data_IF_465839758183
#
_entry.id   IF_465839758183
#
_cell.length_a   1.000
_cell.length_b   1.000
_cell.length_c   1.000
_cell.angle_alpha   90.00
_cell.angle_beta   90.00
_cell.angle_gamma   90.00
#
_symmetry.space_group_name_H-M   'P 1'
#
loop_
_entity.id
_entity.type
_entity.pdbx_description
1 polymer ?
#
# COMPACT_ATOMS: atom_id res chain seq x y z
N UNK A 1 3.55 -16.09 -10.65
CA UNK A 1 2.83 -15.75 -10.05
C UNK A 1 2.87 -14.10 -9.73
N UNK A 2 1.72 -13.12 -9.95
CA UNK A 2 1.98 -11.76 -9.56
C UNK A 2 1.78 -11.83 -8.19
N UNK A 3 2.60 -10.35 -8.02
CA UNK A 3 2.57 -9.79 -6.86
C UNK A 3 2.78 -8.53 -6.44
N UNK A 4 1.86 -7.84 -5.72
CA UNK A 4 1.14 -6.23 -5.89
C UNK A 4 2.20 -5.92 -4.07
N UNK A 5 1.94 -4.87 -4.55
CA UNK A 5 2.42 -4.06 -3.19
C UNK A 5 1.25 -2.96 -2.90
N UNK A 6 0.51 -3.09 -2.17
CA UNK A 6 -0.49 -1.76 -1.95
C UNK A 6 -0.05 -1.07 -0.50
N UNK A 7 -0.16 0.11 -0.46
CA UNK A 7 -0.25 1.35 0.40
C UNK A 7 -1.59 1.36 1.31
N UNK A 8 -1.63 1.99 2.25
CA UNK A 8 -2.69 2.70 3.29
C UNK A 8 -3.73 3.00 2.05
N UNK A 9 -3.74 4.08 1.04
CA UNK A 9 -4.48 4.88 0.53
C UNK A 9 -5.42 4.02 -0.28
N UNK A 10 -4.88 2.81 -1.30
CA UNK A 10 -5.54 1.78 -1.77
C UNK A 10 -6.22 0.89 -1.36
N UNK A 11 -5.36 0.21 0.49
CA UNK A 11 -6.16 -0.82 1.14
C UNK A 11 -7.78 0.34 1.58
N UNK A 12 -7.79 1.42 1.78
CA UNK A 12 -8.85 1.87 2.11
C UNK A 12 -9.85 2.23 1.51
N UNK A 13 -9.47 1.97 0.21
CA UNK A 13 -10.60 1.86 -1.06
C UNK A 13 -11.48 0.69 -1.04
N UNK A 14 -10.91 -0.48 -0.36
CA UNK A 14 -11.34 -1.83 -0.05
C UNK A 14 -12.74 -1.73 1.30
N UNK A 15 -12.27 -0.73 2.10
CA UNK A 15 -13.42 -0.15 3.25
C UNK A 15 -13.93 0.96 3.09
N UNK A 16 -13.50 2.08 2.88
CA UNK A 16 -14.57 2.98 2.56
C UNK A 16 -15.08 3.47 1.20
N UNK A 17 -16.38 3.82 1.34
CA UNK A 17 -16.79 4.26 -0.47
C UNK A 17 -16.34 5.63 -0.48
N UNK A 18 -15.26 5.97 -1.54
CA UNK A 18 -14.61 7.04 -1.83
C UNK A 18 -14.63 6.79 -3.27
N UNK A 19 -13.76 8.13 -3.73
CA UNK A 19 -13.73 8.18 -5.34
C UNK A 19 -12.63 6.89 -5.58
N UNK A 20 -12.75 6.47 -6.81
CA UNK A 20 -12.34 5.52 -7.35
C UNK A 20 -12.12 4.00 -6.23
N UNK A 21 -12.99 3.43 -5.61
CA UNK A 21 -13.41 2.29 -4.61
C UNK A 21 -13.78 1.20 -5.16
N UNK A 22 -14.56 1.63 -6.05
CA UNK A 22 -15.20 0.45 -7.20
C UNK A 22 -14.22 -0.12 -8.15
N UNK A 23 -13.48 0.89 -8.75
CA UNK A 23 -12.59 0.86 -9.44
C UNK A 23 -11.27 -0.33 -8.86
N UNK A 24 -10.94 0.18 -7.65
CA UNK A 24 -9.95 -0.63 -7.24
C UNK A 24 -10.38 -1.83 -6.53
N UNK A 25 -10.96 -2.05 -6.23
CA UNK A 25 -12.38 -3.39 -5.59
C UNK A 25 -12.10 -4.17 -7.00
N UNK A 26 -12.69 -3.59 -7.82
CA UNK A 26 -12.68 -4.77 -9.28
C UNK A 26 -11.49 -5.06 -9.71
N UNK A 27 -10.39 -4.24 -9.10
CA UNK A 27 -9.04 -4.59 -9.75
C UNK A 27 -8.25 -5.76 -8.85
N UNK A 28 -8.63 -5.21 -7.51
CA UNK A 28 -8.54 -6.47 -6.07
C UNK A 28 -9.18 -7.67 -6.93
N UNK A 29 -10.52 -7.74 -6.84
CA UNK A 29 -10.96 -8.94 -7.19
C UNK A 29 -10.45 -9.45 -9.11
N UNK A 30 -10.12 -9.05 -9.48
CA UNK A 30 -9.91 -9.90 -11.26
C UNK A 30 -8.38 -10.36 -10.53
N UNK A 31 -7.31 -9.74 -9.90
CA UNK A 31 -5.88 -10.34 -9.07
C UNK A 31 -6.25 -11.22 -7.76
N UNK A 32 -7.38 -11.52 -7.47
CA UNK A 32 -7.45 -12.24 -5.93
C UNK A 32 -6.38 -13.40 -5.75
N UNK A 33 -6.03 -14.12 -6.84
CA UNK A 33 -4.79 -15.02 -7.11
C UNK A 33 -3.75 -14.94 -6.89
N UNK A 34 -3.53 -13.10 -7.09
CA UNK A 34 -1.82 -12.28 -6.83
C UNK A 34 -1.58 -12.45 -5.08
N UNK A 35 -0.26 -12.75 -4.72
CA UNK A 35 -0.05 -12.18 -3.66
C UNK A 35 0.26 -10.77 -3.24
N UNK A 36 -0.81 -10.34 -2.35
CA UNK A 36 -0.50 -8.82 -1.89
C UNK A 36 0.39 -8.47 -0.56
N UNK A 37 0.95 -8.18 -0.76
CA UNK A 37 1.85 -7.39 0.37
C UNK A 37 1.97 -6.02 0.68
N UNK A 38 2.28 -5.95 1.82
CA UNK A 38 2.25 -4.38 2.45
C UNK A 38 3.59 -4.50 3.48
N UNK A 39 3.53 -2.98 3.66
CA UNK A 39 4.53 -2.87 4.95
C UNK A 39 3.62 -3.53 6.42
N UNK A 40 4.47 -3.46 7.44
CA UNK A 40 3.48 -4.09 8.47
C UNK A 40 3.18 -2.50 8.97
N UNK A 41 3.72 -1.43 8.34
CA UNK A 41 3.25 -0.13 9.10
C UNK A 41 1.53 -0.04 8.29
N UNK A 42 0.73 -0.70 7.55
CA UNK A 42 -0.63 -1.09 6.98
C UNK A 42 -1.65 -1.07 7.97
N UNK A 43 -1.47 -2.11 8.85
CA UNK A 43 -1.81 -2.57 10.14
C UNK A 43 -2.24 -1.33 10.87
N UNK A 44 -1.19 -0.47 11.52
CA UNK A 44 -1.21 0.70 12.24
C UNK A 44 -2.15 1.53 11.19
N UNK A 45 -1.47 2.15 10.35
CA UNK A 45 -2.27 2.82 9.48
C UNK A 45 -3.88 2.41 9.28
N UNK A 46 -4.06 1.84 8.63
CA UNK A 46 -5.41 1.38 8.16
C UNK A 46 -6.45 1.53 9.71
N UNK A 47 -5.94 0.74 10.53
CA UNK A 47 -6.85 0.38 12.09
C UNK A 47 -6.91 1.81 12.39
N UNK A 48 -6.01 2.82 12.44
CA UNK A 48 -6.12 4.25 13.46
C UNK A 48 -7.36 5.08 12.31
N UNK A 49 -6.78 4.72 10.88
CA UNK A 49 -7.74 5.34 10.27
C UNK A 49 -9.11 5.08 10.48
N UNK A 50 -9.65 3.87 10.60
CA UNK A 50 -10.96 3.12 10.63
C UNK A 50 -11.60 3.37 11.85
N UNK A 51 -10.28 3.37 13.01
CA UNK A 51 -11.14 3.63 14.62
C UNK A 51 -11.34 5.17 14.25
N UNK A 52 -10.63 6.23 13.81
CA UNK A 52 -11.08 7.59 13.63
C UNK A 52 -12.28 7.49 13.36
N UNK A 53 -12.28 7.46 11.45
CA UNK A 53 -13.43 8.18 10.91
C UNK A 53 -14.96 7.24 10.53
N UNK A 54 -14.75 5.91 10.87
CA UNK A 54 -15.58 4.91 10.73
C UNK A 54 -15.65 3.76 11.70
N UNK A 55 -15.59 3.54 12.90
CA UNK A 55 -15.33 2.90 13.95
C UNK A 55 -16.41 1.25 13.90
N UNK A 56 -17.73 1.73 13.00
CA UNK A 56 -17.90 0.17 12.92
C UNK A 56 -17.45 -0.40 12.07
N UNK A 57 -16.92 0.15 11.25
CA UNK A 57 -16.02 -1.19 10.39
C UNK A 57 -14.57 -1.82 10.54
N UNK A 58 -13.99 -1.45 11.41
CA UNK A 58 -13.42 -2.14 12.55
C UNK A 58 -13.10 -3.64 12.48
N UNK A 59 -14.22 -4.33 12.70
CA UNK A 59 -14.49 -6.14 12.35
C UNK A 59 -14.12 -5.78 10.64
N UNK A 60 -14.61 -5.51 9.56
CA UNK A 60 -13.89 -6.09 8.47
C UNK A 60 -12.96 -5.09 8.08
N UNK A 61 -12.24 -3.91 8.51
CA UNK A 61 -10.60 -3.43 8.51
C UNK A 61 -9.71 -5.29 8.95
N UNK A 62 -10.02 -5.51 10.05
CA UNK A 62 -9.02 -6.77 10.74
C UNK A 62 -9.20 -7.75 10.13
N UNK A 63 -10.56 -8.09 9.29
CA UNK A 63 -10.49 -9.56 8.13
C UNK A 63 -9.81 -9.19 6.91
N UNK A 64 -10.04 -8.25 6.73
CA UNK A 64 -9.41 -7.45 4.94
C UNK A 64 -7.81 -7.75 5.20
N UNK A 65 -7.16 -6.84 6.62
CA UNK A 65 -5.83 -7.20 6.72
C UNK A 65 -5.13 -8.34 6.76
N UNK A 66 -6.05 -9.49 7.10
CA UNK A 66 -5.28 -10.73 7.09
C UNK A 66 -4.75 -11.00 5.14
N UNK A 67 -5.45 -10.32 4.47
CA UNK A 67 -5.55 -10.78 3.39
C UNK A 67 -4.08 -10.28 2.73
N UNK A 68 -3.00 -9.38 3.44
CA UNK A 68 -2.27 -8.88 3.05
C UNK A 68 -1.13 -9.50 4.06
N UNK A 69 0.26 -10.14 3.17
CA UNK A 69 1.32 -10.41 3.67
C UNK A 69 1.65 -9.16 3.95
N UNK A 70 2.73 -9.15 5.25
CA UNK A 70 3.38 -8.02 5.55
C UNK A 70 4.80 -7.83 6.05
N UNK A 71 5.41 -7.16 5.04
CA UNK A 71 6.93 -6.62 5.76
C UNK A 71 7.43 -5.87 6.82
N UNK A 72 8.57 -6.74 7.54
CA UNK A 72 8.60 -5.69 8.90
C UNK A 72 9.12 -4.86 8.96
N UNK A 73 9.64 -3.92 9.48
CA UNK A 73 10.04 -2.47 9.89
C UNK A 73 11.38 -2.83 10.42
N UNK A 74 12.28 -3.53 9.62
CA UNK A 74 13.81 -3.91 10.07
C UNK A 74 14.70 -2.76 9.59
N UNK A 75 15.91 -3.17 10.15
CA UNK A 75 16.90 -2.10 9.87
C UNK A 75 17.19 -1.59 8.35
N UNK A 76 16.85 -2.44 7.51
CA UNK A 76 17.05 -2.22 6.03
C UNK A 76 16.19 -1.67 5.71
N UNK A 77 14.61 -1.38 5.88
CA UNK A 77 13.46 -0.81 5.74
C UNK A 77 13.78 0.61 5.99
N UNK A 78 14.75 0.54 7.31
CA UNK A 78 14.19 1.92 7.93
C UNK A 78 15.80 2.79 7.30
N UNK A 79 17.06 2.37 6.92
CA UNK A 79 17.63 2.44 5.94
C UNK A 79 17.50 2.98 4.86
N UNK A 80 16.96 2.17 4.37
CA UNK A 80 15.98 2.41 2.93
C UNK A 80 15.00 3.35 2.82
N UNK A 81 14.21 3.66 3.99
CA UNK A 81 13.44 4.61 4.30
C UNK A 81 14.29 6.15 4.06
N UNK A 82 15.57 6.26 4.85
CA UNK A 82 16.33 7.05 5.47
C UNK A 82 17.31 7.72 4.11
N UNK A 83 17.36 6.95 3.05
CA UNK A 83 18.10 6.93 2.00
C UNK A 83 17.10 7.79 1.04
N UNK A 84 15.85 7.69 0.96
CA UNK A 84 15.14 7.67 -0.30
C UNK A 84 15.50 9.40 -0.53
N UNK A 85 15.77 8.65 -2.10
CA UNK A 85 16.12 10.55 -2.91
C UNK A 85 15.30 11.70 -2.85
N UNK A 86 14.03 11.23 -3.09
CA UNK A 86 13.12 12.36 -2.80
C UNK A 86 12.66 12.94 -1.54
N UNK A 87 13.94 13.98 -1.28
CA UNK A 87 13.30 14.36 0.06
C UNK A 87 12.18 15.34 0.91
N UNK A 88 11.26 15.32 -0.29
CA UNK A 88 9.95 15.77 -0.09
C UNK A 88 9.06 14.68 0.44
N UNK A 89 9.17 13.84 0.28
CA UNK A 89 8.32 12.49 0.29
C UNK A 89 7.97 12.11 2.14
N UNK A 90 7.15 12.32 2.77
CA UNK A 90 6.78 11.98 4.14
C UNK A 90 7.25 11.02 4.57
N UNK A 91 8.02 10.47 5.77
CA UNK A 91 8.34 9.59 6.53
C UNK A 91 7.79 8.25 6.67
N UNK A 92 6.78 8.20 6.48
CA UNK A 92 5.53 6.87 6.35
C UNK A 92 5.70 6.49 5.13
N UNK A 93 5.47 7.54 4.11
CA UNK A 93 5.22 7.00 2.65
C UNK A 93 7.04 6.34 2.08
N UNK A 94 8.12 7.03 2.70
CA UNK A 94 9.34 6.44 2.62
C UNK A 94 9.45 5.05 3.32
N UNK A 95 8.20 4.59 4.15
CA UNK A 95 8.51 3.24 4.46
C UNK A 95 8.04 2.21 3.73
N UNK A 96 6.61 2.82 3.14
CA UNK A 96 6.42 2.26 2.17
C UNK A 96 6.99 2.16 0.78
N UNK A 97 7.67 3.16 0.00
CA UNK A 97 8.55 2.84 -1.27
C UNK A 97 9.87 1.79 -0.86
N UNK A 98 10.19 2.47 0.46
CA UNK A 98 11.88 1.61 1.10
C UNK A 98 11.29 -0.09 0.87
N UNK A 99 9.88 -0.27 1.52
CA UNK A 99 9.32 -1.55 1.44
C UNK A 99 9.32 -2.41 0.34
N UNK A 100 8.45 -1.55 -0.52
CA UNK A 100 8.27 -1.87 -1.77
C UNK A 100 9.70 -2.56 -2.92
N UNK A 101 10.75 -1.15 -2.19
CA UNK A 101 11.97 -1.43 -3.25
C UNK A 101 12.25 -2.85 -3.09
N UNK A 102 12.19 -3.49 -1.59
CA UNK A 102 13.12 -5.01 -0.81
C UNK A 102 12.25 -5.96 -2.69
N UNK A 103 10.90 -5.75 -2.63
CA UNK A 103 10.89 -6.88 -3.79
C UNK A 103 11.05 -7.05 -5.09
N UNK A 104 11.65 -5.42 -5.25
CA UNK A 104 12.76 -5.80 -6.19
C UNK A 104 11.88 -6.22 -7.10
N UNK A 105 12.52 -6.82 -8.42
CA UNK A 105 12.35 -7.07 -9.83
C UNK A 105 11.03 -8.54 -9.89
N UNK A 106 10.67 -8.71 -8.51
CA UNK A 106 10.11 -9.72 -8.34
C UNK A 106 8.00 -8.80 -8.53
N UNK A 107 8.33 -7.47 -7.92
CA UNK A 107 7.16 -6.95 -7.65
C UNK A 107 6.57 -6.46 -9.13
N UNK A 108 5.25 -6.85 -9.31
CA UNK A 108 4.53 -6.28 -10.75
C UNK A 108 4.45 -4.78 -10.40
N UNK A 109 3.70 -4.37 -9.26
CA UNK A 109 3.59 -3.04 -9.09
C UNK A 109 2.78 -2.52 -7.75
N UNK A 110 3.45 -1.36 -7.39
CA UNK A 110 2.30 -0.67 -6.40
C UNK A 110 1.17 -0.04 -6.88
N UNK A 111 0.31 -0.58 -6.03
CA UNK A 111 -1.06 0.03 -5.71
C UNK A 111 -1.16 1.10 -5.04
N UNK A 112 -1.37 2.29 -5.13
CA UNK A 112 -1.72 3.45 -4.12
C UNK A 112 -2.22 4.79 -5.04
N UNK A 113 -3.20 5.12 -4.00
CA UNK A 113 -3.70 6.67 -5.09
C UNK A 113 -3.09 7.76 -3.83
N UNK A 114 -1.79 7.83 -3.69
CA UNK A 114 -1.21 9.21 -2.85
C UNK A 114 -0.09 9.24 -3.90
N UNK A 115 -0.78 10.33 -4.57
CA UNK A 115 0.27 11.42 -5.63
C UNK A 115 1.65 11.42 -5.81
N UNK A 116 1.61 11.25 -4.02
CA UNK A 116 3.41 11.77 -3.55
C UNK A 116 3.95 10.33 -4.17
N UNK A 117 3.43 9.23 -3.47
CA UNK A 117 3.54 7.95 -3.33
C UNK A 117 4.28 7.84 -4.79
N UNK A 118 3.04 7.42 -5.46
CA UNK A 118 2.96 7.03 -7.06
C UNK A 118 4.63 7.94 -7.60
N UNK A 119 4.33 9.05 -7.75
CA UNK A 119 5.37 9.82 -8.54
C UNK A 119 6.55 8.85 -8.09
N UNK A 120 7.30 9.28 -6.57
CA UNK A 120 8.64 8.66 -6.07
C UNK A 120 8.43 7.13 -6.26
N UNK A 121 7.57 6.64 -6.84
CA UNK A 121 7.59 4.39 -6.88
C UNK A 121 8.14 5.10 -8.36
N UNK A 122 7.39 5.66 -9.30
CA UNK A 122 7.75 5.85 -10.60
C UNK A 122 9.21 6.17 -11.11
N UNK A 123 9.26 7.20 -10.26
CA UNK A 123 10.88 7.43 -10.37
C UNK A 123 11.67 6.79 -9.91
N UNK A 124 11.53 5.97 -8.98
CA UNK A 124 12.33 4.36 -8.45
C UNK A 124 12.51 3.35 -9.91
N UNK A 125 11.46 3.78 -10.12
CA UNK A 125 11.43 2.33 -11.48
C UNK A 125 10.40 1.64 -11.39
N UNK A 126 9.71 1.55 -10.41
CA UNK A 126 8.89 0.60 -10.45
C UNK A 126 7.30 1.27 -10.71
N UNK A 127 7.00 0.26 -11.26
CA UNK A 127 5.56 0.16 -11.60
C UNK A 127 4.24 0.64 -10.81
N UNK A 128 3.45 1.42 -11.28
CA UNK A 128 2.22 2.01 -10.28
C UNK A 128 0.97 1.44 -11.25
N UNK A 129 -0.01 1.04 -10.34
CA UNK A 129 -1.25 0.95 -10.09
C UNK A 129 -2.35 1.87 -9.61
N UNK A 130 -3.48 2.70 -10.03
CA UNK A 130 -4.08 3.50 -9.30
C UNK A 130 -5.69 3.64 -9.94
N UNK A 131 -6.42 2.54 -10.39
CA UNK A 131 -7.62 2.07 -10.82
C UNK A 131 -8.35 2.98 -10.77
N UNK A 132 -9.33 3.69 -11.93
CA UNK A 132 -9.86 5.01 -11.56
C UNK A 132 -10.93 5.01 -12.77
N UNK A 133 -12.34 5.34 -11.92
CA UNK A 133 -13.76 5.03 -12.52
C UNK A 133 -13.50 6.21 -13.65
#
# INVERSE_FOLDING_TARGET
>A
MSLYYADTSAVIKLLAEETHSRAFAAFYDAHADAEWVSSALLRIEVSRAVARAMPALLPEARDLLLAFSTIAIDDDVVEGAMNEPDRTLRSLDAIHLATARILGPDLDAVASYDDRLIEAATDAGLATVSPRD
#
